data_IF_056969948375
#
_entry.id   IF_056969948375
#
_cell.length_a   1.000
_cell.length_b   1.000
_cell.length_c   1.000
_cell.angle_alpha   90.00
_cell.angle_beta   90.00
_cell.angle_gamma   90.00
#
_symmetry.space_group_name_H-M   'P 1'
#
loop_
_entity.id
_entity.type
_entity.pdbx_description
1 polymer ?
#
# COMPACT_ATOMS: atom_id res chain seq x y z
N UNK A 1 -15.25 -16.68 -39.88
CA UNK A 1 -14.40 -16.41 -38.59
C UNK A 1 -14.29 -14.93 -37.85
N UNK A 2 -15.56 -15.33 -36.58
CA UNK A 2 -15.47 -14.26 -35.88
C UNK A 2 -13.93 -14.10 -35.05
N UNK A 3 -13.65 -12.53 -35.29
CA UNK A 3 -12.56 -12.32 -34.80
C UNK A 3 -12.71 -11.70 -33.09
N UNK A 4 -12.20 -13.03 -32.24
CA UNK A 4 -12.41 -12.74 -30.91
C UNK A 4 -11.57 -10.96 -30.43
N UNK A 5 -12.09 -10.41 -30.25
CA UNK A 5 -11.45 -8.81 -29.85
C UNK A 5 -11.45 -8.57 -28.18
N UNK A 6 -10.39 -9.16 -28.01
CA UNK A 6 -10.32 -9.63 -26.73
C UNK A 6 -9.86 -8.21 -25.68
N UNK A 7 -11.13 -8.02 -24.78
CA UNK A 7 -11.52 -6.93 -24.29
C UNK A 7 -9.80 -6.31 -24.02
N UNK A 8 -9.29 -5.09 -24.19
CA UNK A 8 -8.08 -4.19 -23.66
C UNK A 8 -7.97 -4.32 -22.62
N UNK A 9 -7.07 -4.54 -21.96
CA UNK A 9 -6.83 -5.10 -20.71
C UNK A 9 -6.25 -3.54 -19.80
N UNK A 10 -6.91 -3.18 -18.89
CA UNK A 10 -6.87 -1.43 -18.39
C UNK A 10 -5.69 -1.72 -17.17
N UNK A 11 -4.40 -1.78 -16.75
CA UNK A 11 -3.08 -1.64 -16.46
C UNK A 11 -3.43 -0.77 -15.25
N UNK A 12 -4.20 0.70 -15.93
CA UNK A 12 -4.45 1.50 -14.54
C UNK A 12 -5.46 1.25 -13.89
N UNK A 13 -6.16 0.35 -14.03
CA UNK A 13 -7.68 0.06 -12.97
C UNK A 13 -7.02 -1.15 -12.45
N UNK A 14 -6.03 -2.47 -12.75
CA UNK A 14 -5.50 -3.12 -12.09
C UNK A 14 -4.60 -3.10 -11.10
N UNK A 15 -3.99 -1.70 -11.09
CA UNK A 15 -3.02 -1.09 -10.27
C UNK A 15 -3.33 -0.43 -9.35
N UNK A 16 -5.19 0.38 -9.76
CA UNK A 16 -5.99 0.84 -8.75
C UNK A 16 -6.56 -0.08 -7.86
N UNK A 17 -6.74 -1.21 -8.50
CA UNK A 17 -7.28 -2.00 -7.35
C UNK A 17 -6.30 -2.60 -6.63
N UNK A 18 -5.22 -2.47 -7.18
CA UNK A 18 -3.98 -3.12 -5.64
C UNK A 18 -3.74 -2.15 -5.14
N UNK A 19 -3.82 -0.73 -5.06
CA UNK A 19 -3.66 0.43 -4.31
C UNK A 19 -4.56 0.37 -3.40
N UNK A 20 -6.22 0.34 -3.89
CA UNK A 20 -7.35 0.03 -3.19
C UNK A 20 -6.63 -0.46 -1.89
N UNK A 21 -6.71 -1.83 -2.37
CA UNK A 21 -6.33 -3.34 -1.69
C UNK A 21 -5.35 -3.10 -0.11
N UNK A 22 -4.12 -2.53 -0.65
CA UNK A 22 -3.17 -2.08 0.21
C UNK A 22 -4.09 -0.77 1.05
N UNK A 23 -4.60 0.49 0.66
CA UNK A 23 -5.79 0.51 1.62
C UNK A 23 -5.85 0.56 2.52
N UNK A 24 -7.04 -0.71 2.09
CA UNK A 24 -8.00 -1.70 3.43
C UNK A 24 -6.90 -1.98 3.78
N UNK A 25 -5.73 -2.69 4.01
CA UNK A 25 -4.71 -3.43 4.29
C UNK A 25 -4.33 -2.59 5.56
N UNK A 26 -3.96 -1.47 5.17
CA UNK A 26 -3.26 -0.11 6.13
C UNK A 26 -4.44 0.19 7.37
N UNK A 27 -5.95 0.64 6.47
CA UNK A 27 -7.13 0.50 7.50
C UNK A 27 -7.12 -0.66 8.64
N UNK A 28 -6.93 -1.83 8.11
CA UNK A 28 -7.65 -2.94 9.10
C UNK A 28 -5.75 -2.93 9.90
N UNK A 29 -4.85 -2.58 9.67
CA UNK A 29 -3.69 -2.28 10.47
C UNK A 29 -3.59 -1.38 11.41
N UNK A 30 -4.68 -0.32 10.97
CA UNK A 30 -4.78 0.70 12.03
C UNK A 30 -5.61 0.57 13.28
N UNK A 31 -6.98 -0.30 12.76
CA UNK A 31 -7.82 -0.89 13.81
C UNK A 31 -6.97 -2.00 14.45
N UNK A 32 -6.04 -2.75 14.46
CA UNK A 32 -5.34 -3.94 15.23
C UNK A 32 -4.74 -3.24 16.09
N UNK A 33 -3.89 -1.98 15.50
CA UNK A 33 -2.97 -1.10 16.59
C UNK A 33 -3.53 -0.02 17.67
N UNK A 34 -4.71 0.24 17.37
CA UNK A 34 -5.52 0.59 17.80
C UNK A 34 -6.10 -0.32 19.55
N UNK A 35 -5.85 -1.78 19.17
CA UNK A 35 -6.39 -2.84 20.09
C UNK A 35 -7.49 -2.72 20.03
N UNK A 36 -8.95 -2.36 19.11
CA UNK A 36 -9.78 -2.33 18.65
C UNK A 36 -10.13 -4.15 19.27
N UNK A 37 -11.14 -3.89 20.00
CA UNK A 37 -11.52 -5.65 20.22
C UNK A 37 -12.17 -6.60 19.33
N UNK A 38 -11.30 -7.72 18.96
CA UNK A 38 -11.79 -8.46 17.87
C UNK A 38 -10.93 -8.63 16.46
N UNK A 39 -10.12 -7.80 16.07
CA UNK A 39 -9.79 -7.53 14.99
C UNK A 39 -8.08 -8.33 15.32
N UNK A 40 -7.97 -9.74 15.13
CA UNK A 40 -7.05 -10.39 15.06
C UNK A 40 -5.66 -10.13 13.27
N UNK A 41 -4.76 -10.48 13.66
CA UNK A 41 -3.65 -10.99 12.70
C UNK A 41 -4.19 -11.31 11.69
N UNK A 42 -4.97 -12.11 10.87
CA UNK A 42 -5.80 -13.09 10.31
C UNK A 42 -6.48 -11.73 9.64
N UNK A 43 -6.80 -10.86 10.23
CA UNK A 43 -7.38 -9.90 8.65
C UNK A 43 -6.71 -9.32 8.08
N UNK A 44 -5.43 -8.42 8.60
CA UNK A 44 -4.31 -8.15 7.83
C UNK A 44 -4.05 -9.17 7.01
N UNK A 45 -3.58 -10.54 7.43
CA UNK A 45 -3.47 -11.84 6.83
C UNK A 45 -3.95 -11.58 5.42
N UNK A 46 -5.76 -11.67 5.89
CA UNK A 46 -6.20 -12.06 4.47
C UNK A 46 -6.57 -11.11 3.47
N UNK A 47 -6.78 -9.65 4.03
CA UNK A 47 -6.13 -8.90 3.00
C UNK A 47 -4.44 -8.59 1.97
N UNK A 48 -3.61 -9.30 2.78
CA UNK A 48 -2.63 -9.41 2.02
C UNK A 48 -2.42 -10.55 1.13
N UNK A 49 -3.47 -11.48 1.44
CA UNK A 49 -3.49 -12.85 0.30
C UNK A 49 -3.87 -12.19 -1.12
N UNK A 50 -5.51 -11.23 -0.71
CA UNK A 50 -5.83 -11.16 -1.98
C UNK A 50 -5.04 -9.90 -2.42
N UNK A 51 -4.32 -9.48 -2.19
CA UNK A 51 -3.25 -8.07 -2.74
C UNK A 51 -2.17 -8.81 -3.41
N UNK A 52 -1.80 -9.65 -3.00
CA UNK A 52 -1.47 -10.68 -4.01
C UNK A 52 -1.85 -11.43 -4.91
N UNK A 53 -2.69 -11.71 -5.20
CA UNK A 53 -3.90 -12.41 -5.84
C UNK A 53 -4.17 -11.18 -7.13
N UNK A 54 -4.43 -10.02 -6.52
CA UNK A 54 -4.44 -8.55 -8.09
C UNK A 54 -3.56 -8.54 -8.65
N UNK A 55 -2.10 -8.76 -7.84
CA UNK A 55 -1.00 -8.52 -8.26
C UNK A 55 -0.70 -9.79 -9.08
N UNK A 56 -0.26 -11.05 -9.01
CA UNK A 56 -0.59 -12.38 -10.05
C UNK A 56 -1.50 -11.64 -11.06
N UNK A 57 -2.53 -11.49 -11.05
CA UNK A 57 -3.63 -11.57 -12.33
C UNK A 57 -2.93 -10.13 -12.78
N UNK A 58 -2.61 -8.94 -12.34
CA UNK A 58 -2.13 -7.82 -13.02
C UNK A 58 -0.48 -8.62 -13.73
N UNK A 59 0.69 -9.34 -13.14
CA UNK A 59 1.41 -10.20 -13.74
C UNK A 59 0.94 -10.79 -15.03
N UNK A 60 0.11 -11.57 -14.96
CA UNK A 60 -0.14 -12.58 -15.89
C UNK A 60 -0.91 -11.86 -17.24
N UNK A 61 -1.55 -10.64 -17.09
CA UNK A 61 -2.49 -10.10 -17.96
C UNK A 61 -0.78 -8.95 -18.71
N UNK A 62 -0.15 -8.74 -17.88
CA UNK A 62 1.23 -8.10 -18.50
C UNK A 62 1.78 -8.98 -19.50
N UNK A 63 2.22 -10.22 -19.08
CA UNK A 63 3.08 -11.21 -20.15
C UNK A 63 2.16 -11.80 -20.88
N UNK A 64 0.79 -11.52 -20.74
CA UNK A 64 -0.11 -11.79 -22.11
C UNK A 64 -0.40 -10.97 -23.29
N UNK A 65 -0.14 -9.30 -23.17
CA UNK A 65 -0.42 -8.57 -23.66
C UNK A 65 0.50 -7.64 -24.31
N UNK A 66 1.02 -7.69 -25.47
CA UNK A 66 2.13 -7.26 -26.37
C UNK A 66 2.14 -5.74 -26.47
N UNK A 67 1.40 -5.21 -26.19
CA UNK A 67 0.83 -3.68 -26.78
C UNK A 67 0.54 -2.62 -25.03
N UNK A 68 1.51 -2.40 -24.38
CA UNK A 68 0.71 -1.71 -23.12
C UNK A 68 0.76 -0.23 -23.28
N UNK A 69 -0.74 0.44 -22.42
CA UNK A 69 -1.06 1.85 -22.37
C UNK A 69 0.78 2.61 -22.21
N UNK A 70 1.67 1.94 -21.39
CA UNK A 70 2.96 2.73 -21.17
C UNK A 70 3.82 1.91 -20.74
N UNK A 71 5.55 2.36 -20.03
CA UNK A 71 6.05 1.11 -20.35
C UNK A 71 5.74 0.18 -19.52
N UNK A 72 6.05 -0.89 -19.67
CA UNK A 72 5.87 -2.29 -19.19
C UNK A 72 7.18 -2.38 -18.24
N UNK A 73 7.73 -2.11 -17.50
CA UNK A 73 8.95 -1.97 -16.73
C UNK A 73 8.28 -0.83 -15.55
N UNK A 74 7.87 0.34 -16.36
CA UNK A 74 7.07 1.27 -14.82
C UNK A 74 5.62 0.10 -14.50
N UNK A 75 4.80 -0.34 -15.87
CA UNK A 75 3.85 -0.91 -14.67
C UNK A 75 4.55 -2.01 -14.03
N UNK A 76 4.96 -3.19 -14.25
CA UNK A 76 5.72 -4.33 -13.39
C UNK A 76 6.43 -3.27 -11.90
N UNK A 77 7.24 -2.55 -12.10
CA UNK A 77 7.95 -1.52 -10.78
C UNK A 77 6.70 -0.89 -9.93
N UNK A 78 6.18 -0.59 -10.59
CA UNK A 78 4.47 0.41 -9.54
C UNK A 78 4.40 -0.65 -9.08
N UNK A 79 3.67 -1.79 -9.89
CA UNK A 79 2.55 -2.71 -8.93
C UNK A 79 3.65 -3.60 -8.09
N UNK A 80 4.93 -3.86 -8.19
CA UNK A 80 5.63 -4.46 -7.05
C UNK A 80 5.89 -3.54 -5.98
N UNK A 81 6.18 -1.93 -5.81
CA UNK A 81 6.05 -1.05 -4.86
C UNK A 81 5.14 -0.88 -4.41
N UNK A 82 3.84 -1.13 -5.20
CA UNK A 82 2.35 -1.18 -4.60
C UNK A 82 1.83 -2.52 -3.59
N UNK A 83 3.01 -3.70 -3.87
CA UNK A 83 2.58 -5.05 -3.29
C UNK A 83 3.59 -4.79 -2.10
N UNK A 84 5.07 -4.38 -1.94
CA UNK A 84 5.99 -4.36 -0.88
C UNK A 84 5.22 -3.59 0.12
N UNK A 85 4.21 -2.56 0.09
CA UNK A 85 3.81 -1.93 1.58
C UNK A 85 2.83 -3.03 2.45
N UNK A 86 1.96 -3.61 1.48
CA UNK A 86 1.22 -4.45 2.22
C UNK A 86 1.92 -5.68 2.63
N UNK A 87 3.22 -6.37 2.23
CA UNK A 87 4.03 -7.32 2.55
C UNK A 87 4.90 -6.61 3.93
N UNK A 88 5.39 -5.07 3.73
CA UNK A 88 5.81 -4.83 4.81
C UNK A 88 4.15 -4.22 6.45
N UNK A 89 3.25 -4.13 5.38
CA UNK A 89 2.22 -4.00 6.82
C UNK A 89 1.70 -5.25 7.73
N UNK A 90 1.83 -6.53 6.98
CA UNK A 90 1.69 -7.98 7.09
C UNK A 90 2.90 -8.43 8.01
N UNK A 91 4.24 -7.88 7.84
CA UNK A 91 5.26 -8.59 8.52
C UNK A 91 5.08 -7.62 9.90
N UNK A 92 4.91 -6.32 9.47
CA UNK A 92 4.98 -5.61 10.72
C UNK A 92 4.19 -6.27 12.09
N UNK A 93 2.93 -6.89 11.71
CA UNK A 93 2.25 -7.57 12.84
C UNK A 93 3.16 -9.08 13.56
N UNK A 94 3.31 -9.40 12.06
CA UNK A 94 3.96 -10.70 12.58
C UNK A 94 5.41 -10.75 12.92
N UNK A 95 6.30 -9.24 12.79
CA UNK A 95 7.17 -8.89 13.99
C UNK A 95 7.02 -8.59 15.41
N UNK A 96 5.99 -8.06 14.95
CA UNK A 96 5.63 -7.12 16.44
C UNK A 96 5.27 -8.53 17.57
N UNK A 97 4.17 -9.58 17.14
CA UNK A 97 3.49 -10.54 18.16
C UNK A 97 4.78 -11.19 18.58
N UNK A 98 6.06 -11.49 17.49
CA UNK A 98 6.74 -12.73 17.51
C UNK A 98 7.58 -11.88 18.77
N UNK A 99 7.90 -10.37 18.41
CA UNK A 99 8.49 -10.37 19.73
C UNK A 99 8.05 -9.28 20.65
N UNK A 100 6.84 -9.68 21.50
CA UNK A 100 6.33 -9.21 22.14
C UNK A 100 5.94 -7.98 22.42
N UNK A 101 6.34 -7.30 21.26
CA UNK A 101 5.68 -5.55 21.14
C UNK A 101 4.28 -5.08 21.28
N UNK A 102 4.20 -4.56 22.13
CA UNK A 102 2.87 -3.91 22.15
C UNK A 102 2.58 -2.72 21.11
N UNK A 103 1.33 -2.43 20.17
CA UNK A 103 1.29 -0.69 19.78
C UNK A 103 1.44 -0.15 20.48
N UNK A 104 2.23 1.11 20.30
CA UNK A 104 2.29 2.49 21.59
C UNK A 104 1.43 3.69 20.33
N UNK A 105 1.57 4.58 21.53
CA UNK A 105 0.69 5.68 20.39
C UNK A 105 1.33 6.36 19.16
N UNK A 106 3.33 6.14 19.15
CA UNK A 106 4.12 6.62 18.42
C UNK A 106 3.73 5.88 17.01
N UNK A 107 3.28 3.94 17.40
CA UNK A 107 3.25 3.16 16.40
C UNK A 107 1.86 3.85 15.60
N UNK A 108 0.87 3.90 16.23
CA UNK A 108 -0.68 4.27 15.74
C UNK A 108 -0.28 5.52 15.08
N UNK A 109 0.64 6.41 15.05
CA UNK A 109 0.61 8.02 14.78
C UNK A 109 1.32 7.72 13.40
N UNK A 110 2.11 6.96 13.24
CA UNK A 110 3.21 6.40 12.12
C UNK A 110 1.98 5.48 11.12
N UNK A 111 1.03 4.62 11.47
CA UNK A 111 0.38 3.88 10.66
C UNK A 111 -0.94 4.74 10.19
N UNK A 112 -1.49 5.80 10.81
CA UNK A 112 -2.22 6.88 10.25
C UNK A 112 -1.48 7.72 9.57
N UNK A 113 -0.77 8.31 9.66
CA UNK A 113 0.27 8.79 8.42
C UNK A 113 0.58 7.82 6.97
N UNK A 114 0.72 6.42 7.18
CA UNK A 114 0.71 5.79 6.02
C UNK A 114 -0.36 5.27 5.44
N UNK A 115 -1.08 5.45 6.21
CA UNK A 115 -2.89 5.40 5.44
C UNK A 115 -3.07 6.19 4.76
N UNK A 116 -2.61 7.83 5.24
CA UNK A 116 -3.06 9.16 4.44
C UNK A 116 -1.80 9.16 3.21
N UNK A 117 -1.08 8.68 3.21
CA UNK A 117 0.35 8.49 2.00
C UNK A 117 -0.22 7.47 0.77
N UNK A 118 -0.80 6.37 1.29
CA UNK A 118 -1.23 5.35 0.38
C UNK A 118 -2.49 5.76 -0.18
N UNK A 119 -3.73 6.44 0.38
CA UNK A 119 -5.12 7.03 0.03
C UNK A 119 -4.20 8.54 -1.18
N UNK A 120 -3.19 9.58 -1.14
CA UNK A 120 -3.05 9.76 -2.25
C UNK A 120 -2.42 9.00 -3.41
N UNK A 121 -1.56 7.97 -3.00
CA UNK A 121 -0.99 7.05 -3.89
C UNK A 121 -2.34 6.49 -4.33
N UNK A 122 -2.97 5.81 -3.84
CA UNK A 122 -4.31 5.52 -5.03
C UNK A 122 -4.74 6.41 -5.45
N UNK A 123 -5.47 7.56 -5.47
CA UNK A 123 -5.63 8.79 -6.07
C UNK A 123 -4.48 8.70 -7.26
N UNK A 124 -3.16 8.93 -6.90
CA UNK A 124 -2.59 9.37 -8.22
C UNK A 124 -3.09 8.23 -9.38
N UNK A 125 -2.96 6.97 -9.22
CA UNK A 125 -3.07 5.99 -9.49
C UNK A 125 -3.97 6.03 -10.51
N UNK A 126 -4.88 6.21 -9.92
CA UNK A 126 -6.62 5.94 -10.37
C UNK A 126 -6.42 6.94 -11.73
N UNK A 127 -5.74 8.68 -11.76
CA UNK A 127 -5.68 9.87 -12.25
C UNK A 127 -4.47 9.56 -13.11
N UNK A 128 -3.52 8.85 -13.02
CA UNK A 128 -1.99 9.12 -13.92
C UNK A 128 -2.43 8.95 -15.43
N UNK A 129 -3.75 8.23 -16.34
CA UNK A 129 -3.45 8.55 -17.42
C UNK A 129 -4.50 9.27 -18.24
N UNK A 130 -5.42 9.83 -17.29
CA UNK A 130 -6.35 10.70 -17.63
C UNK A 130 -5.86 12.46 -17.13
N UNK A 131 -5.38 12.50 -16.20
CA UNK A 131 -5.13 14.01 -15.08
C UNK A 131 -3.97 13.97 -15.09
N UNK A 132 -2.76 13.61 -15.78
CA UNK A 132 -1.03 13.05 -14.88
C UNK A 132 -0.90 14.30 -13.88
N UNK A 133 -1.54 16.01 -14.31
CA UNK A 133 -1.19 16.99 -13.10
C UNK A 133 -1.01 17.06 -12.20
N UNK A 134 -2.70 15.98 -12.10
CA UNK A 134 -3.55 16.15 -10.85
C UNK A 134 -3.16 15.07 -10.15
N UNK A 135 -2.76 13.47 -10.63
CA UNK A 135 -1.91 12.84 -10.39
C UNK A 135 -0.62 13.19 -9.51
N UNK A 136 -0.34 14.04 -10.04
CA UNK A 136 1.86 14.50 -9.67
C UNK A 136 1.06 15.37 -8.56
N UNK A 137 0.19 15.88 -8.20
CA UNK A 137 -0.04 16.67 -6.99
C UNK A 137 -0.28 15.77 -5.78
N UNK A 138 -1.19 14.47 -6.46
CA UNK A 138 -1.47 13.72 -5.09
C UNK A 138 -0.34 12.91 -4.56
N UNK A 139 0.94 12.38 -5.77
CA UNK A 139 1.88 12.11 -5.63
C UNK A 139 2.80 13.25 -4.59
N UNK A 140 2.73 14.14 -4.90
CA UNK A 140 3.47 15.45 -4.12
C UNK A 140 2.99 14.86 -2.85
N UNK A 141 1.71 15.19 -2.01
CA UNK A 141 1.12 14.79 -1.04
C UNK A 141 1.51 13.78 -0.11
N UNK A 142 1.66 12.13 -1.43
CA UNK A 142 2.17 11.21 -0.73
C UNK A 142 3.78 11.59 -0.06
N UNK A 143 4.79 12.19 -0.99
CA UNK A 143 6.09 12.53 -0.22
C UNK A 143 6.28 13.89 0.71
N UNK A 144 4.99 14.39 0.75
CA UNK A 144 4.84 15.20 2.37
C UNK A 144 4.52 14.37 3.50
N UNK A 145 3.47 13.46 3.22
CA UNK A 145 3.37 12.50 4.61
C UNK A 145 4.72 11.63 4.68
N UNK A 146 5.80 11.50 3.51
CA UNK A 146 6.74 10.84 4.37
C UNK A 146 7.79 11.89 4.57
N UNK A 147 7.89 12.68 4.70
CA UNK A 147 8.57 13.70 5.55
C UNK A 147 7.69 13.93 6.51
N UNK A 148 6.70 13.95 7.16
CA UNK A 148 5.94 13.63 8.30
C UNK A 148 6.79 12.44 9.30
N UNK A 149 6.25 10.94 8.27
CA UNK A 149 6.75 9.75 8.97
C UNK A 149 8.33 9.94 9.62
N UNK A 150 9.21 10.78 8.90
CA UNK A 150 10.46 10.77 9.16
C UNK A 150 10.32 11.39 10.45
N UNK A 151 9.75 12.73 10.85
CA UNK A 151 9.14 13.37 11.87
C UNK A 151 8.52 12.72 12.99
N UNK A 152 7.70 11.84 12.69
CA UNK A 152 7.22 10.94 13.55
C UNK A 152 7.94 9.78 14.19
N UNK A 153 8.97 9.03 13.36
CA UNK A 153 9.78 8.41 13.70
C UNK A 153 10.69 8.92 15.14
N UNK A 154 11.28 10.48 14.46
CA UNK A 154 12.48 10.86 14.57
C UNK A 154 11.91 11.13 16.59
N UNK A 155 10.68 11.74 16.62
CA UNK A 155 9.95 11.89 17.80
C UNK A 155 10.29 10.65 18.48
N UNK A 156 9.50 9.00 18.05
CA UNK A 156 9.45 7.93 18.24
C UNK A 156 10.72 7.54 19.35
N UNK A 157 11.78 7.78 18.54
CA UNK A 157 13.12 7.35 18.57
C UNK A 157 13.63 7.99 19.67
N UNK A 158 13.47 9.15 19.71
CA UNK A 158 13.72 10.54 21.01
C UNK A 158 13.16 10.09 22.03
N UNK A 159 12.21 9.97 22.21
CA UNK A 159 11.09 9.13 23.34
C UNK A 159 11.65 8.03 23.82
N UNK A 160 12.24 6.84 22.95
CA UNK A 160 12.74 5.34 23.60
C UNK A 160 14.18 5.43 24.36
N UNK A 161 14.84 6.30 23.66
CA UNK A 161 16.20 6.73 24.14
C UNK A 161 15.96 7.73 25.46
N UNK A 162 14.73 8.31 25.77
CA UNK A 162 14.59 9.18 27.28
C UNK A 162 14.06 8.07 28.43
N UNK A 163 13.37 7.21 28.04
CA UNK A 163 12.83 6.48 28.49
C UNK A 163 14.18 5.25 29.12
N UNK A 164 15.23 5.61 30.30
CA UNK A 164 15.81 4.84 30.88
C UNK A 164 15.65 3.46 31.25
N UNK A 165 16.24 2.68 31.06
CA UNK A 165 16.27 1.27 32.02
C UNK A 165 15.87 1.32 33.33
#
# INVERSE_FOLDING_TARGET
>A
MPWFRKKKCDFCVLLHAQADKVLEGLDALYVWAEGADGEKRGKVKEIEQEADELRRILIEELNQTFVTPFDREDIFSLSRAIDDVMDYADRTVDEMEIYEVNPNPFIVEMIDILRKAARELKDAIRLIQKYPNIALEHATKAKAYENEMEKAYHRALANLFKGTD
#
